data_IF_020233427494
#
_entry.id   IF_020233427494
#
_cell.length_a   1.000
_cell.length_b   1.000
_cell.length_c   1.000
_cell.angle_alpha   90.00
_cell.angle_beta   90.00
_cell.angle_gamma   90.00
#
_symmetry.space_group_name_H-M   'P 1'
#
loop_
_entity.id
_entity.type
_entity.pdbx_description
1 polymer ?
#
# COMPACT_ATOMS: atom_id res chain seq x y z
N UNK A 1 -8.43 -72.01 -42.05
CA UNK A 1 -9.94 -72.41 -40.94
C UNK A 1 -9.00 -70.60 -40.17
N UNK A 2 -10.38 -69.83 -39.48
CA UNK A 2 -10.74 -69.01 -38.67
C UNK A 2 -10.40 -69.09 -37.47
N UNK A 3 -9.59 -68.23 -37.04
CA UNK A 3 -9.89 -67.14 -35.68
C UNK A 3 -9.05 -66.38 -35.40
N UNK A 4 -10.15 -64.78 -35.09
CA UNK A 4 -9.24 -63.68 -34.28
C UNK A 4 -9.36 -63.56 -33.53
N UNK A 5 -8.36 -63.35 -32.42
CA UNK A 5 -8.91 -62.63 -30.86
C UNK A 5 -7.85 -62.08 -30.84
N UNK A 6 -7.82 -60.26 -31.22
CA UNK A 6 -8.45 -59.51 -30.33
C UNK A 6 -7.09 -58.94 -29.30
N UNK A 7 -6.67 -57.83 -28.97
CA UNK A 7 -6.80 -56.73 -28.10
C UNK A 7 -6.05 -57.35 -27.01
N UNK A 8 -4.48 -56.66 -26.66
CA UNK A 8 -4.59 -55.00 -25.35
C UNK A 8 -3.06 -54.99 -25.27
N UNK A 9 -2.81 -53.81 -26.41
CA UNK A 9 -1.36 -52.60 -26.59
C UNK A 9 -1.56 -52.47 -24.61
N UNK A 10 -1.37 -52.84 -23.58
CA UNK A 10 -1.32 -52.63 -22.28
C UNK A 10 -0.11 -50.83 -22.31
N UNK A 11 -0.61 -49.90 -22.42
CA UNK A 11 -0.14 -48.47 -22.17
C UNK A 11 1.04 -48.43 -20.75
N UNK A 12 2.27 -48.19 -20.46
CA UNK A 12 3.29 -47.75 -19.52
C UNK A 12 3.84 -46.77 -19.81
N UNK A 13 2.73 -45.97 -20.45
CA UNK A 13 3.75 -44.20 -20.15
C UNK A 13 3.75 -43.79 -19.09
N UNK A 14 4.89 -43.73 -18.42
CA UNK A 14 5.74 -43.52 -17.04
C UNK A 14 5.85 -41.74 -17.48
N UNK A 15 4.64 -41.57 -16.77
CA UNK A 15 4.67 -40.09 -15.93
C UNK A 15 5.54 -39.62 -15.43
N UNK A 16 6.77 -39.16 -15.63
CA UNK A 16 7.87 -38.34 -14.71
C UNK A 16 6.94 -37.25 -14.43
N UNK A 17 6.45 -37.13 -13.14
CA UNK A 17 5.63 -36.40 -12.73
C UNK A 17 7.15 -35.36 -11.97
N UNK A 18 7.69 -34.62 -12.97
CA UNK A 18 8.34 -33.63 -12.26
C UNK A 18 7.93 -32.68 -11.34
N UNK A 19 8.20 -32.91 -9.89
CA UNK A 19 7.75 -32.53 -8.81
C UNK A 19 8.12 -30.53 -9.44
N UNK A 20 7.43 -30.01 -9.34
CA UNK A 20 7.27 -28.55 -9.42
C UNK A 20 7.54 -27.83 -8.00
N UNK A 21 8.51 -27.55 -7.95
CA UNK A 21 9.01 -27.15 -6.96
C UNK A 21 8.16 -26.48 -5.59
N UNK A 22 7.74 -26.21 -5.21
CA UNK A 22 6.38 -26.06 -4.18
C UNK A 22 7.13 -24.24 -3.35
N UNK A 23 8.66 -24.86 -3.43
CA UNK A 23 9.22 -23.51 -2.67
C UNK A 23 10.01 -22.29 -3.34
N UNK A 24 9.45 -21.91 -4.91
CA UNK A 24 9.62 -20.92 -5.47
C UNK A 24 10.11 -19.61 -4.85
N UNK A 25 9.08 -19.50 -3.58
CA UNK A 25 9.09 -18.16 -2.67
C UNK A 25 10.01 -18.11 -1.37
N UNK A 26 10.67 -19.43 -1.12
CA UNK A 26 12.08 -19.56 -0.75
C UNK A 26 13.23 -19.17 -1.47
N UNK A 27 13.03 -18.98 -2.57
CA UNK A 27 14.31 -19.09 -3.13
C UNK A 27 14.43 -17.69 -4.06
N UNK A 28 13.51 -16.78 -3.98
CA UNK A 28 13.15 -15.21 -3.90
C UNK A 28 14.19 -14.68 -3.01
N UNK A 29 15.36 -13.79 -3.38
CA UNK A 29 16.05 -13.63 -2.30
C UNK A 29 15.20 -12.05 -1.60
N UNK A 30 15.16 -11.63 -0.54
CA UNK A 30 14.52 -10.69 0.12
C UNK A 30 14.61 -8.96 -0.78
N UNK A 31 13.69 -8.88 -1.11
CA UNK A 31 13.92 -7.42 -1.44
C UNK A 31 14.22 -6.66 -0.29
N UNK A 32 15.50 -5.88 -0.41
CA UNK A 32 16.20 -4.81 0.76
C UNK A 32 15.80 -3.21 -0.07
N UNK A 33 14.56 -2.92 0.96
CA UNK A 33 14.43 -1.17 0.36
C UNK A 33 15.64 -0.78 0.98
N UNK A 34 16.11 0.36 0.31
CA UNK A 34 17.33 1.32 1.07
C UNK A 34 16.82 2.12 1.72
N UNK A 35 17.72 2.47 3.39
CA UNK A 35 17.15 3.00 4.56
C UNK A 35 17.96 4.32 4.70
N UNK A 36 17.42 4.66 4.91
CA UNK A 36 18.11 6.18 5.50
C UNK A 36 17.42 7.08 6.47
N UNK A 37 18.09 7.76 7.58
CA UNK A 37 18.21 8.59 8.46
C UNK A 37 17.69 9.76 8.26
N UNK A 38 15.89 9.84 8.65
CA UNK A 38 15.49 11.34 7.98
C UNK A 38 16.29 13.00 8.25
N UNK A 39 17.06 12.35 10.05
CA UNK A 39 17.78 13.91 10.46
C UNK A 39 18.78 14.25 9.85
N UNK A 40 19.18 13.27 9.18
CA UNK A 40 20.59 13.56 8.27
C UNK A 40 20.35 13.29 6.44
N UNK A 41 19.45 13.58 6.17
CA UNK A 41 19.07 13.85 4.47
C UNK A 41 19.96 14.57 3.69
N UNK A 42 20.22 15.86 4.28
CA UNK A 42 20.70 16.97 3.94
C UNK A 42 22.33 16.97 4.34
N UNK A 43 23.12 16.05 4.94
CA UNK A 43 24.23 15.89 5.40
C UNK A 43 25.22 15.43 4.13
N UNK A 44 26.42 15.71 4.09
CA UNK A 44 27.46 14.62 3.32
C UNK A 44 26.93 14.80 2.32
N UNK A 45 27.12 13.57 1.60
CA UNK A 45 26.62 13.04 -0.10
C UNK A 45 25.15 12.00 0.05
N UNK A 46 25.09 12.53 1.58
CA UNK A 46 23.70 11.45 1.41
C UNK A 46 22.67 11.93 0.62
N UNK A 47 22.39 13.37 0.09
CA UNK A 47 21.60 13.59 -1.16
C UNK A 47 21.40 12.94 -2.38
N UNK A 48 22.62 12.64 -2.88
CA UNK A 48 23.15 11.88 -4.07
C UNK A 48 22.76 10.06 -3.54
N UNK A 49 22.95 9.57 -2.36
CA UNK A 49 22.95 8.42 -2.01
C UNK A 49 21.30 8.24 -2.28
N UNK A 50 20.42 9.20 -1.77
CA UNK A 50 19.09 9.45 -1.93
C UNK A 50 18.70 9.17 -3.71
N UNK A 51 19.18 9.89 -3.80
CA UNK A 51 18.92 9.67 -5.63
C UNK A 51 19.29 8.82 -6.18
N UNK A 52 20.42 8.24 -5.91
CA UNK A 52 21.02 6.51 -6.50
C UNK A 52 20.03 5.83 -6.14
N UNK A 53 19.32 5.61 -5.11
CA UNK A 53 18.63 4.80 -4.05
C UNK A 53 17.29 4.88 -5.18
N UNK A 54 16.54 5.96 -5.33
CA UNK A 54 15.46 5.93 -6.23
C UNK A 54 15.59 6.16 -7.84
N UNK A 55 16.82 5.96 -8.32
CA UNK A 55 17.24 5.68 -9.27
C UNK A 55 17.20 4.08 -10.04
N UNK A 56 17.68 3.49 -8.87
CA UNK A 56 17.79 1.91 -9.14
C UNK A 56 16.34 1.49 -8.55
N UNK A 57 15.66 1.52 -7.69
CA UNK A 57 14.62 1.00 -7.88
C UNK A 57 13.11 1.79 -7.09
N UNK A 58 13.36 2.92 -7.34
CA UNK A 58 12.15 3.61 -7.05
C UNK A 58 11.31 3.62 -5.96
N UNK A 59 12.16 3.44 -4.65
CA UNK A 59 11.86 3.05 -3.43
C UNK A 59 12.37 3.17 -2.46
N UNK A 60 12.50 3.57 -1.32
CA UNK A 60 13.45 4.18 -0.42
C UNK A 60 12.80 4.12 0.93
N UNK A 61 12.80 3.86 2.40
CA UNK A 61 12.73 3.91 3.29
C UNK A 61 13.04 4.98 4.30
N UNK A 62 12.79 5.59 5.85
CA UNK A 62 13.12 6.51 6.46
C UNK A 62 13.05 6.44 8.10
N UNK A 63 13.94 6.38 8.55
CA UNK A 63 14.53 6.41 9.87
C UNK A 63 14.24 7.22 10.63
N UNK A 64 14.12 7.25 11.91
CA UNK A 64 13.95 8.38 12.84
C UNK A 64 12.78 9.72 12.15
N UNK A 65 12.07 9.58 11.55
CA UNK A 65 10.92 10.77 11.40
C UNK A 65 10.46 10.86 12.59
N UNK A 66 10.65 12.69 12.61
CA UNK A 66 9.97 12.86 14.27
C UNK A 66 8.56 12.86 13.96
N UNK A 67 7.98 12.33 15.34
CA UNK A 67 6.45 11.99 15.56
C UNK A 67 5.83 11.08 15.30
N UNK A 68 6.53 10.41 14.11
CA UNK A 68 5.62 9.44 12.76
C UNK A 68 5.01 8.58 13.77
N UNK A 69 5.29 7.71 14.35
CA UNK A 69 4.96 6.25 15.39
C UNK A 69 3.75 6.64 16.15
N UNK A 70 3.66 8.05 16.68
CA UNK A 70 2.82 8.73 17.75
C UNK A 70 1.62 9.38 16.76
N UNK A 71 1.75 10.22 15.62
CA UNK A 71 1.08 10.21 14.51
C UNK A 71 0.03 8.88 13.94
N UNK A 72 0.61 8.60 13.43
CA UNK A 72 0.46 7.19 12.60
C UNK A 72 -0.44 6.37 13.64
N UNK A 73 0.40 6.33 15.17
CA UNK A 73 -1.07 5.67 15.68
C UNK A 73 -2.30 5.90 16.04
N UNK A 74 -2.01 7.40 16.06
CA UNK A 74 -3.86 8.25 16.30
C UNK A 74 -4.19 8.20 14.68
N UNK A 75 -3.91 8.43 14.46
CA UNK A 75 -4.88 8.11 12.75
C UNK A 75 -5.13 6.48 12.61
N UNK A 76 -3.96 5.49 12.82
CA UNK A 76 -4.89 4.28 12.55
C UNK A 76 -5.96 3.93 13.36
N UNK A 77 -5.64 4.54 15.00
CA UNK A 77 -6.58 4.29 16.05
C UNK A 77 -8.22 4.77 15.37
N UNK A 78 -8.23 5.96 14.91
CA UNK A 78 -9.16 6.85 14.64
C UNK A 78 -9.70 6.53 13.42
N UNK A 79 -8.93 5.90 12.37
CA UNK A 79 -9.54 5.54 10.92
C UNK A 79 -10.63 4.18 10.94
N UNK A 80 -9.40 3.07 12.09
CA UNK A 80 -9.82 1.43 12.35
C UNK A 80 -11.24 1.54 13.00
N UNK A 81 -11.60 2.93 14.05
CA UNK A 81 -12.72 2.76 14.96
C UNK A 81 -13.72 3.41 13.76
N UNK A 82 -13.72 4.33 12.81
CA UNK A 82 -14.67 5.36 11.95
C UNK A 82 -15.40 4.44 10.80
N UNK A 83 -14.00 3.31 10.45
CA UNK A 83 -14.58 2.18 9.45
C UNK A 83 -15.34 1.66 10.09
N UNK A 84 -15.69 1.09 11.27
CA UNK A 84 -16.29 -0.32 11.46
C UNK A 84 -17.59 0.70 12.08
N UNK A 85 -17.44 2.27 12.99
CA UNK A 85 -19.18 2.78 13.21
C UNK A 85 -19.76 3.39 11.80
N UNK A 86 -18.95 3.75 11.10
CA UNK A 86 -19.73 4.28 9.62
C UNK A 86 -20.26 2.93 8.73
N UNK A 87 -19.66 1.61 9.22
CA UNK A 87 -20.30 0.43 8.45
C UNK A 87 -21.70 0.56 8.81
N UNK A 88 -21.60 1.06 10.27
CA UNK A 88 -23.42 0.50 10.89
C UNK A 88 -24.49 1.68 10.42
N UNK A 89 -24.28 2.89 10.04
CA UNK A 89 -24.89 3.71 9.30
C UNK A 89 -24.65 3.90 7.90
N UNK A 90 -24.30 2.76 7.23
CA UNK A 90 -24.27 2.64 5.70
C UNK A 90 -23.69 4.13 5.36
N UNK A 91 -22.22 4.37 5.66
CA UNK A 91 -21.79 5.68 5.45
C UNK A 91 -21.28 5.97 3.82
N UNK A 92 -21.35 6.61 3.31
CA UNK A 92 -21.24 6.88 1.61
C UNK A 92 -19.78 6.88 1.53
N UNK A 93 -19.34 7.38 2.01
CA UNK A 93 -17.58 7.82 2.17
C UNK A 93 -16.74 5.86 2.08
N UNK A 94 -17.71 5.24 2.33
CA UNK A 94 -16.91 3.71 3.04
C UNK A 94 -17.58 2.79 2.06
N UNK A 95 -15.75 2.15 1.66
CA UNK A 95 -16.26 1.31 0.35
C UNK A 95 -16.16 -0.53 1.31
N UNK A 96 -16.59 -1.04 1.04
CA UNK A 96 -17.22 -2.36 1.62
C UNK A 96 -17.02 -3.64 0.91
N UNK A 97 -16.30 -4.99 0.91
CA UNK A 97 -15.96 -5.59 0.14
C UNK A 97 -15.84 -6.94 1.27
N UNK A 98 -16.60 -7.89 1.04
CA UNK A 98 -16.65 -9.61 1.65
C UNK A 98 -15.36 -10.00 0.36
N UNK A 99 -14.14 -10.84 1.34
CA UNK A 99 -13.16 -11.20 0.77
C UNK A 99 -13.64 -12.86 0.29
N UNK A 100 -12.84 -13.68 -0.55
CA UNK A 100 -13.61 -14.66 -1.00
C UNK A 100 -13.53 -16.13 0.49
N UNK A 101 -12.24 -15.55 1.67
CA UNK A 101 -12.01 -16.11 2.96
C UNK A 101 -13.25 -15.73 4.06
N UNK A 102 -14.38 -14.92 3.50
CA UNK A 102 -15.14 -14.14 4.44
C UNK A 102 -14.75 -13.09 5.29
N UNK A 103 -13.45 -12.74 5.31
CA UNK A 103 -12.83 -11.47 5.48
C UNK A 103 -13.72 -10.65 5.39
N UNK A 104 -14.35 -9.50 6.07
CA UNK A 104 -14.82 -8.34 5.54
C UNK A 104 -13.62 -7.31 5.25
N UNK A 105 -13.73 -6.18 4.22
CA UNK A 105 -12.47 -5.13 4.48
C UNK A 105 -13.61 -4.10 4.17
N UNK A 106 -13.23 -2.75 4.90
CA UNK A 106 -13.34 -1.50 5.06
C UNK A 106 -12.83 -0.41 4.67
N UNK A 107 -12.59 0.13 3.71
CA UNK A 107 -11.97 1.39 3.01
C UNK A 107 -12.67 2.82 2.91
N UNK A 108 -11.62 3.58 3.78
CA UNK A 108 -11.51 5.06 3.44
C UNK A 108 -10.62 5.26 2.53
N UNK A 109 -11.37 6.07 1.63
CA UNK A 109 -10.37 6.52 0.72
C UNK A 109 -10.61 8.12 0.67
N UNK A 110 -9.27 8.64 0.83
CA UNK A 110 -9.23 10.49 1.29
C UNK A 110 -7.68 10.83 0.52
N UNK A 111 -8.54 12.20 -0.22
CA UNK A 111 -7.16 12.69 -0.82
C UNK A 111 -6.37 13.44 0.09
N UNK A 112 -5.17 13.29 -0.15
CA UNK A 112 -3.99 14.11 0.79
C UNK A 112 -3.16 15.12 0.31
N UNK A 113 -2.68 15.78 1.26
CA UNK A 113 -1.71 17.01 0.98
C UNK A 113 -1.98 17.86 0.70
N UNK A 114 -2.05 18.52 -0.73
CA UNK A 114 -2.85 19.83 -1.27
C UNK A 114 -4.36 19.73 -1.46
N UNK A 115 -4.75 18.24 -1.47
CA UNK A 115 -6.36 18.63 -1.82
C UNK A 115 -7.30 17.96 -0.73
N UNK A 116 -6.51 17.70 0.44
CA UNK A 116 -6.84 16.89 1.41
C UNK A 116 -8.33 17.20 1.94
N UNK A 117 -8.82 18.44 2.13
CA UNK A 117 -10.26 19.24 2.52
C UNK A 117 -11.79 18.15 2.28
N UNK A 118 -12.20 18.09 0.92
CA UNK A 118 -13.32 17.48 0.51
C UNK A 118 -13.88 16.68 1.62
N UNK A 119 -13.01 15.28 1.49
CA UNK A 119 -13.37 13.74 1.96
C UNK A 119 -13.36 13.64 2.89
N UNK A 120 -12.06 14.22 4.08
CA UNK A 120 -12.03 14.65 5.27
C UNK A 120 -13.28 14.94 5.65
N UNK A 121 -13.65 15.81 5.78
CA UNK A 121 -14.75 16.94 5.50
C UNK A 121 -16.36 16.14 5.96
N UNK A 122 -16.34 15.06 4.61
CA UNK A 122 -17.20 14.39 4.75
C UNK A 122 -17.38 12.85 6.12
N UNK A 123 -16.34 12.21 6.07
CA UNK A 123 -15.85 11.42 7.00
C UNK A 123 -16.47 12.34 8.31
N UNK A 124 -15.40 13.52 8.62
CA UNK A 124 -15.87 13.86 9.85
C UNK A 124 -17.07 14.16 10.34
N UNK A 125 -18.52 14.53 9.90
CA UNK A 125 -19.69 14.41 9.95
C UNK A 125 -19.86 12.87 10.35
N UNK A 126 -19.67 11.73 9.69
CA UNK A 126 -19.95 10.50 10.54
C UNK A 126 -19.21 9.78 11.73
N UNK A 127 -17.69 11.01 11.42
CA UNK A 127 -16.76 9.92 12.66
C UNK A 127 -16.33 11.21 13.18
N UNK A 128 -16.97 12.28 14.29
CA UNK A 128 -16.48 13.58 14.26
C UNK A 128 -14.89 13.24 15.37
N UNK A 129 -14.29 14.45 14.65
CA UNK A 129 -12.94 14.28 15.14
C UNK A 129 -11.91 13.73 14.10
N UNK A 130 -11.98 12.92 13.46
CA UNK A 130 -11.16 12.47 12.07
C UNK A 130 -10.56 13.27 11.93
N UNK A 131 -11.23 14.57 11.03
CA UNK A 131 -10.36 15.10 10.40
C UNK A 131 -9.21 15.68 11.03
N UNK A 132 -9.50 16.16 12.26
CA UNK A 132 -8.05 16.61 12.90
C UNK A 132 -7.07 16.18 13.12
N UNK A 133 -7.36 14.04 13.12
CA UNK A 133 -6.55 13.71 12.98
C UNK A 133 -5.71 12.89 12.26
N UNK A 134 -6.29 13.26 11.04
CA UNK A 134 -6.41 13.29 9.42
C UNK A 134 -5.16 14.33 9.03
N UNK A 135 -5.82 15.54 9.16
CA UNK A 135 -4.57 16.83 9.34
C UNK A 135 -3.61 16.63 9.46
N UNK A 136 -3.78 16.57 10.87
CA UNK A 136 -2.21 15.92 11.65
C UNK A 136 -1.24 14.79 10.94
N UNK A 137 -2.14 13.80 10.23
CA UNK A 137 -1.29 12.94 9.61
C UNK A 137 -0.82 13.27 8.54
N UNK A 138 -1.51 13.58 7.59
CA UNK A 138 -1.37 14.04 6.62
C UNK A 138 0.10 15.63 6.16
N UNK A 139 -0.73 16.23 7.45
CA UNK A 139 0.84 17.20 7.51
C UNK A 139 2.28 16.53 7.84
N UNK A 140 1.91 15.52 9.02
CA UNK A 140 3.61 14.95 8.77
C UNK A 140 4.07 14.79 7.51
N UNK A 141 3.24 13.73 6.94
CA UNK A 141 3.45 13.30 5.57
C UNK A 141 4.00 14.10 4.74
N UNK A 142 3.53 14.79 4.33
CA UNK A 142 3.86 16.40 3.72
C UNK A 142 4.70 16.86 3.52
N UNK A 143 5.21 17.14 4.59
CA UNK A 143 6.67 17.27 5.72
C UNK A 143 7.56 16.67 5.09
N UNK A 144 7.45 15.24 5.27
CA UNK A 144 8.51 14.55 4.80
C UNK A 144 8.79 14.48 3.25
N UNK A 145 7.51 14.40 2.80
CA UNK A 145 7.63 15.13 1.10
C UNK A 145 8.88 15.71 1.10
N UNK A 146 8.16 16.94 1.47
CA UNK A 146 8.59 17.85 1.10
C UNK A 146 10.65 18.42 1.34
N UNK A 147 10.90 17.22 2.29
CA UNK A 147 12.19 17.39 2.64
C UNK A 147 13.10 16.62 2.17
N UNK A 148 11.96 15.45 1.17
CA UNK A 148 13.07 14.36 0.10
C UNK A 148 13.23 15.06 -1.11
N UNK A 149 12.24 16.03 -1.49
CA UNK A 149 11.90 17.02 -2.48
C UNK A 149 13.14 18.39 -2.35
N UNK A 150 13.29 18.80 -1.22
CA UNK A 150 14.36 19.60 -1.40
C UNK A 150 16.02 18.63 -0.80
N UNK A 151 15.74 17.58 -0.83
CA UNK A 151 17.08 16.36 -0.66
C UNK A 151 17.34 16.30 -2.00
N UNK A 152 16.56 16.23 -2.86
CA UNK A 152 16.57 15.55 -4.45
C UNK A 152 17.15 17.11 -5.14
N UNK A 153 16.14 18.31 -4.57
CA UNK A 153 16.87 19.80 -5.27
C UNK A 153 18.05 19.87 -4.87
N UNK A 154 18.97 19.42 -3.89
CA UNK A 154 20.54 19.49 -3.60
C UNK A 154 21.38 18.57 -4.31
N UNK A 155 20.92 17.94 -5.28
CA UNK A 155 21.64 16.92 -6.22
C UNK A 155 21.86 17.80 -7.55
N UNK A 156 22.11 16.88 -8.72
CA UNK A 156 22.16 17.29 -10.12
C UNK A 156 20.82 16.61 -10.72
N UNK A 157 20.07 16.54 -10.16
CA UNK A 157 18.86 16.12 -10.74
C UNK A 157 18.35 17.32 -11.80
N UNK A 158 17.46 16.94 -12.41
CA UNK A 158 16.53 17.85 -13.18
C UNK A 158 15.62 17.60 -14.11
N UNK A 159 14.34 17.70 -14.21
CA UNK A 159 13.56 17.42 -15.09
C UNK A 159 12.43 18.63 -15.34
N UNK A 160 12.06 17.94 -16.72
CA UNK A 160 11.57 18.75 -17.22
C UNK A 160 9.61 18.62 -17.44
N UNK A 161 8.98 20.04 -17.13
CA UNK A 161 7.11 19.39 -17.40
C UNK A 161 7.27 19.30 -18.86
N UNK A 162 5.62 18.73 -19.26
CA UNK A 162 5.24 18.69 -20.55
C UNK A 162 5.47 19.36 -21.66
N UNK A 163 6.30 20.85 -21.40
CA UNK A 163 6.35 21.63 -22.19
C UNK A 163 7.74 21.56 -22.19
N UNK A 164 8.91 21.06 -21.69
CA UNK A 164 9.96 21.44 -21.34
C UNK A 164 10.39 21.91 -20.54
N UNK A 165 9.76 23.05 -20.15
CA UNK A 165 10.40 23.62 -18.43
C UNK A 165 11.22 22.97 -17.96
N UNK A 166 12.22 23.11 -17.17
CA UNK A 166 12.55 22.48 -16.57
C UNK A 166 11.98 22.77 -14.85
N UNK A 167 11.61 21.73 -14.32
CA UNK A 167 10.90 21.80 -12.65
C UNK A 167 11.55 21.24 -11.39
N UNK A 168 11.51 21.91 -10.45
CA UNK A 168 12.23 21.30 -9.25
C UNK A 168 11.69 19.80 -8.77
N UNK A 169 12.46 19.66 -8.03
CA UNK A 169 11.89 18.19 -7.25
C UNK A 169 10.66 18.53 -6.39
N UNK A 170 11.23 19.85 -4.96
CA UNK A 170 9.64 20.09 -4.81
C UNK A 170 8.42 20.04 -5.60
N UNK A 171 8.91 21.20 -6.86
CA UNK A 171 7.41 21.00 -7.68
C UNK A 171 6.70 20.02 -8.63
N UNK A 172 7.62 19.26 -8.47
CA UNK A 172 7.27 17.69 -9.02
C UNK A 172 6.54 16.95 -7.96
N UNK A 173 6.99 17.08 -6.94
CA UNK A 173 6.59 16.09 -5.53
C UNK A 173 5.01 17.10 -5.07
N UNK A 174 5.27 18.39 -5.39
CA UNK A 174 3.72 18.74 -4.14
C UNK A 174 2.38 18.82 -5.57
N UNK A 175 3.20 18.87 -6.62
CA UNK A 175 2.16 18.72 -8.04
C UNK A 175 1.34 17.47 -7.96
N UNK A 176 2.11 16.49 -6.75
CA UNK A 176 1.84 15.00 -7.23
C UNK A 176 0.32 14.91 -6.46
N UNK A 177 -0.53 14.27 -7.33
CA UNK A 177 -2.14 14.07 -6.40
C UNK A 177 -1.68 12.90 -5.10
N UNK A 178 -1.99 13.13 -4.22
CA UNK A 178 -1.94 12.05 -3.03
C UNK A 178 -3.38 11.68 -2.72
N UNK A 179 -3.81 9.64 -2.21
CA UNK A 179 -4.89 9.53 -1.96
C UNK A 179 -4.45 8.60 -0.31
N UNK A 180 -4.72 8.98 0.20
CA UNK A 180 -4.16 7.90 1.58
C UNK A 180 -5.95 7.06 1.34
N UNK A 181 -5.20 5.37 1.47
CA UNK A 181 -5.90 4.32 1.29
C UNK A 181 -6.30 3.85 2.96
N UNK A 182 -7.13 3.99 3.40
CA UNK A 182 -6.91 3.07 4.63
C UNK A 182 -7.87 1.98 4.78
N UNK A 183 -7.39 0.66 4.88
CA UNK A 183 -7.98 -0.86 5.09
C UNK A 183 -8.59 -1.51 6.46
N UNK A 184 -9.53 -1.25 6.94
CA UNK A 184 -9.77 -2.29 8.13
C UNK A 184 -10.08 -3.77 7.78
N UNK A 185 -10.02 -4.55 8.35
CA UNK A 185 -10.49 -6.02 7.95
C UNK A 185 -10.72 -5.91 9.24
N UNK A 186 -12.18 -7.14 9.22
CA UNK A 186 -12.80 -7.75 10.27
C UNK A 186 -12.82 -9.27 9.45
N UNK A 187 -12.52 -10.36 10.80
CA UNK A 187 -12.56 -11.76 10.03
C UNK A 187 -14.03 -12.29 10.54
N UNK A 188 -14.90 -13.01 9.80
CA UNK A 188 -16.36 -13.22 9.71
C UNK A 188 -15.85 -14.16 11.21
N UNK A 189 -17.39 -13.47 11.32
CA UNK A 189 -17.99 -14.48 12.57
C UNK A 189 -18.10 -15.54 12.72
N UNK A 190 -18.19 -16.13 13.73
CA UNK A 190 -18.56 -17.45 13.58
C UNK A 190 -19.56 -18.00 12.92
N UNK A 191 -20.83 -17.22 13.11
CA UNK A 191 -21.67 -17.76 12.33
C UNK A 191 -21.92 -17.78 10.87
N UNK A 192 -20.70 -16.81 10.22
CA UNK A 192 -20.55 -17.19 8.69
C UNK A 192 -19.58 -17.68 8.46
N UNK A 193 -18.48 -18.33 9.00
CA UNK A 193 -17.60 -19.00 8.45
C UNK A 193 -17.89 -20.80 8.86
N UNK A 194 -19.50 -20.81 9.47
CA UNK A 194 -19.94 -22.19 9.18
C UNK A 194 -20.86 -22.37 8.32
N UNK A 195 -21.59 -21.29 7.97
CA UNK A 195 -22.30 -21.08 6.28
C UNK A 195 -21.30 -21.52 5.09
N UNK A 196 -20.31 -20.96 5.43
CA UNK A 196 -19.25 -20.69 4.36
C UNK A 196 -18.57 -22.72 4.59
N UNK A 197 -18.93 -22.76 5.49
CA UNK A 197 -18.26 -24.20 5.82
C UNK A 197 -18.93 -25.57 5.57
N UNK A 198 -20.35 -25.01 5.37
CA UNK A 198 -21.75 -25.87 5.35
C UNK A 198 -22.19 -25.96 3.51
N UNK A 199 -21.69 -25.13 3.08
CA UNK A 199 -21.91 -24.91 1.05
C UNK A 199 -20.96 -25.27 0.44
N UNK A 200 -19.40 -25.99 0.92
CA UNK A 200 -18.70 -26.04 -0.13
C UNK A 200 -18.34 -28.39 0.24
#
# INVERSE_FOLDING_TARGET
>A
MVQVTKMLLGLAALLMASAVPTNLAEQVPAFEVPNFDYQTLSTGNTPNDVLDALKKDGIISFTNVPSYAQVRRSYLDSAAACAVSAQEVNAEFLLFKTLTDGTNRYTISTPSGQDADATATTTDAACPGYKTIYDEFSSLLELVVLNVATTLDATTFTTTDGYGKTVSSRKLMTDAVRLDHFHAYETPSLHERRLMSADS
#
